data_IF_057083574716
#
_entry.id   IF_057083574716
#
_cell.length_a   1.000
_cell.length_b   1.000
_cell.length_c   1.000
_cell.angle_alpha   90.00
_cell.angle_beta   90.00
_cell.angle_gamma   90.00
#
_symmetry.space_group_name_H-M   'P 1'
#
loop_
_entity.id
_entity.type
_entity.pdbx_description
1 polymer ?
#
# COMPACT_ATOMS: atom_id res chain seq x y z
N UNK A 1 -3.61 -57.23 -28.01
CA UNK A 1 -4.80 -57.07 -28.94
C UNK A 1 -5.15 -55.89 -28.38
N UNK A 2 -5.50 -54.93 -29.28
CA UNK A 2 -6.32 -53.72 -29.13
C UNK A 2 -7.50 -53.79 -27.89
N UNK A 3 -7.22 -52.41 -27.39
CA UNK A 3 -8.00 -51.26 -26.67
C UNK A 3 -9.61 -51.32 -27.34
N UNK A 4 -11.06 -50.24 -26.81
CA UNK A 4 -10.76 -49.18 -26.29
C UNK A 4 -12.21 -48.46 -25.08
N UNK A 5 -11.64 -47.90 -24.09
CA UNK A 5 -12.99 -47.17 -23.63
C UNK A 5 -12.35 -46.58 -21.69
N UNK A 6 -12.16 -45.20 -21.87
CA UNK A 6 -12.41 -43.93 -21.35
C UNK A 6 -13.50 -44.52 -20.41
N UNK A 7 -13.08 -43.70 -18.95
CA UNK A 7 -14.00 -42.74 -18.27
C UNK A 7 -13.09 -42.52 -17.57
N UNK A 8 -13.29 -40.76 -17.51
CA UNK A 8 -12.57 -39.67 -16.86
C UNK A 8 -13.58 -39.41 -15.19
N UNK A 9 -12.45 -39.56 -14.28
CA UNK A 9 -13.08 -39.01 -13.39
C UNK A 9 -12.49 -37.32 -12.94
N UNK A 10 -13.04 -36.73 -13.10
CA UNK A 10 -12.91 -35.44 -12.56
C UNK A 10 -11.90 -35.52 -11.75
N UNK A 11 -11.11 -34.95 -11.44
CA UNK A 11 -10.18 -34.29 -10.11
C UNK A 11 -10.72 -32.51 -10.26
N UNK A 12 -10.77 -32.30 -9.08
CA UNK A 12 -11.55 -30.63 -8.91
C UNK A 12 -10.63 -30.35 -7.84
N UNK A 13 -9.63 -29.44 -9.01
CA UNK A 13 -8.58 -28.87 -8.20
C UNK A 13 -8.90 -27.41 -7.87
N UNK A 14 -8.87 -27.15 -6.75
CA UNK A 14 -9.25 -25.87 -6.48
C UNK A 14 -8.57 -24.97 -7.39
N UNK A 15 -9.05 -24.00 -8.10
CA UNK A 15 -8.16 -22.89 -8.44
C UNK A 15 -7.40 -21.62 -7.87
N UNK A 16 -6.27 -22.04 -7.10
CA UNK A 16 -5.84 -21.11 -6.62
C UNK A 16 -5.56 -19.46 -7.09
N UNK A 17 -6.50 -19.06 -7.36
CA UNK A 17 -6.19 -17.56 -7.76
C UNK A 17 -5.93 -16.91 -6.98
N UNK A 18 -4.43 -16.79 -6.85
CA UNK A 18 -3.88 -15.54 -5.84
C UNK A 18 -4.28 -14.05 -7.06
N UNK A 19 -5.26 -13.83 -6.54
CA UNK A 19 -5.82 -12.13 -7.09
C UNK A 19 -4.99 -11.28 -5.76
N UNK A 20 -3.69 -11.01 -5.89
CA UNK A 20 -3.32 -10.29 -5.62
C UNK A 20 -3.53 -8.69 -5.55
N UNK A 21 -4.77 -8.20 -4.92
CA UNK A 21 -5.38 -6.85 -5.01
C UNK A 21 -4.02 -5.91 -4.66
N UNK A 22 -3.55 -5.09 -5.96
CA UNK A 22 -2.77 -4.29 -5.94
C UNK A 22 -3.41 -3.01 -5.42
N UNK A 23 -3.26 -2.42 -3.96
CA UNK A 23 -3.78 -0.49 -3.69
C UNK A 23 -3.14 0.45 -4.68
N UNK A 24 -3.44 0.97 -5.22
CA UNK A 24 -2.63 2.32 -6.13
C UNK A 24 -3.75 3.35 -5.68
N UNK A 25 -2.63 4.37 -5.41
CA UNK A 25 -3.62 5.38 -4.77
C UNK A 25 -2.86 6.67 -6.03
N UNK A 26 -3.74 6.65 -7.12
CA UNK A 26 -3.16 7.61 -8.03
C UNK A 26 -3.53 9.56 -7.74
N UNK A 27 -2.59 9.87 -8.18
CA UNK A 27 -2.96 11.65 -7.93
C UNK A 27 -3.64 11.94 -9.48
N UNK A 28 -4.19 12.74 -9.78
CA UNK A 28 -5.13 13.45 -10.51
C UNK A 28 -4.00 13.92 -11.59
N UNK A 29 -3.42 12.87 -12.34
CA UNK A 29 -2.57 12.99 -13.73
C UNK A 29 -2.99 12.52 -14.79
N UNK A 30 -3.48 13.57 -15.47
CA UNK A 30 -4.74 12.79 -16.69
C UNK A 30 -3.90 11.48 -18.11
N UNK A 31 -4.30 10.54 -17.53
CA UNK A 31 -3.61 9.44 -18.18
C UNK A 31 -3.13 8.18 -17.12
N UNK A 32 -2.50 8.53 -15.87
CA UNK A 32 -2.19 7.07 -14.61
C UNK A 32 -3.47 6.50 -14.17
N UNK A 33 -4.89 6.74 -14.23
CA UNK A 33 -5.94 6.23 -13.72
C UNK A 33 -6.14 5.30 -15.03
N UNK A 34 -6.24 5.97 -16.12
CA UNK A 34 -6.79 5.12 -17.36
C UNK A 34 -5.64 3.91 -17.88
N UNK A 35 -4.07 4.36 -17.77
CA UNK A 35 -3.28 3.30 -17.85
C UNK A 35 -3.19 1.98 -16.60
N UNK A 36 -3.89 2.69 -15.25
CA UNK A 36 -4.28 1.69 -14.81
C UNK A 36 -5.54 0.86 -14.73
N UNK A 37 -6.48 1.28 -15.28
CA UNK A 37 -7.38 0.40 -15.27
C UNK A 37 -7.66 -0.49 -16.49
N UNK A 38 -6.55 0.11 -17.84
CA UNK A 38 -6.23 -0.98 -18.70
C UNK A 38 -5.16 -2.16 -18.43
N UNK A 39 -4.24 -1.92 -17.40
CA UNK A 39 -3.12 -2.62 -17.22
C UNK A 39 -3.63 -3.52 -16.00
N UNK A 40 -4.64 -3.12 -14.88
CA UNK A 40 -5.27 -4.19 -13.31
C UNK A 40 -6.87 -3.72 -13.43
N UNK A 41 -7.76 -4.30 -14.25
CA UNK A 41 -9.09 -3.81 -14.18
C UNK A 41 -9.43 -4.08 -12.89
N UNK A 42 -8.63 -5.36 -12.11
CA UNK A 42 -9.72 -5.81 -10.63
C UNK A 42 -9.20 -4.95 -9.97
N UNK A 43 -8.34 -3.78 -9.90
CA UNK A 43 -7.60 -2.79 -8.67
C UNK A 43 -8.50 -1.37 -8.03
N UNK A 44 -8.88 -1.67 -6.65
CA UNK A 44 -9.32 -1.09 -5.85
C UNK A 44 -8.56 0.52 -6.32
N UNK A 45 -9.12 1.54 -7.36
CA UNK A 45 -8.47 2.50 -7.03
C UNK A 45 -8.91 3.68 -6.01
N UNK A 46 -7.83 3.87 -5.32
CA UNK A 46 -8.15 4.71 -4.26
C UNK A 46 -7.75 6.17 -4.37
N UNK A 47 -8.80 7.32 -3.87
CA UNK A 47 -8.27 8.75 -4.05
C UNK A 47 -8.02 9.10 -2.67
N UNK A 48 -6.60 10.40 -2.71
CA UNK A 48 -6.14 10.58 -1.40
C UNK A 48 -7.07 11.88 -0.81
N UNK A 49 -7.96 11.99 0.51
CA UNK A 49 -8.98 12.82 0.13
C UNK A 49 -8.45 14.18 0.81
N UNK A 50 -7.18 14.20 1.46
CA UNK A 50 -5.96 15.35 1.64
C UNK A 50 -5.96 16.18 0.14
N UNK A 51 -5.59 15.16 -1.42
CA UNK A 51 -4.78 15.54 -2.28
C UNK A 51 -6.17 16.28 -2.71
N UNK A 52 -7.91 15.63 -2.44
CA UNK A 52 -8.89 16.10 -3.28
C UNK A 52 -8.94 17.73 -2.81
N UNK A 53 -8.78 17.63 -1.46
CA UNK A 53 -8.85 19.23 -0.52
C UNK A 53 -8.34 19.56 -1.27
N UNK A 54 -7.17 19.59 -0.83
CA UNK A 54 -5.74 20.74 -1.64
C UNK A 54 -6.24 21.34 -3.15
N UNK A 55 -6.39 19.95 -4.02
CA UNK A 55 -6.95 20.48 -5.28
C UNK A 55 -8.02 21.28 -5.58
N UNK A 56 -8.82 21.09 -4.76
CA UNK A 56 -10.28 22.02 -4.97
C UNK A 56 -9.92 23.32 -4.20
N UNK A 57 -9.36 24.00 -3.32
CA UNK A 57 -8.54 24.91 -2.96
C UNK A 57 -8.22 25.58 -4.05
N UNK A 58 -7.26 25.10 -4.74
CA UNK A 58 -6.63 25.61 -5.89
C UNK A 58 -7.16 26.30 -7.18
N UNK A 59 -8.74 25.63 -7.10
CA UNK A 59 -9.84 25.73 -8.12
C UNK A 59 -10.29 26.94 -8.05
N UNK A 60 -9.69 28.59 -9.12
CA UNK A 60 -10.26 29.61 -9.17
C UNK A 60 -12.22 30.13 -9.50
N UNK A 61 -12.57 28.42 -9.90
CA UNK A 61 -13.71 28.75 -10.15
C UNK A 61 -14.78 28.07 -8.98
N UNK A 62 -14.07 27.51 -7.29
CA UNK A 62 -14.65 27.55 -6.26
C UNK A 62 -14.69 28.70 -5.52
N UNK A 63 -14.24 29.66 -5.82
CA UNK A 63 -13.98 30.96 -5.23
C UNK A 63 -14.92 32.48 -5.22
N UNK A 64 -15.71 31.59 -6.53
CA UNK A 64 -16.97 32.89 -7.20
C UNK A 64 -18.56 31.96 -7.16
N UNK A 65 -18.62 32.27 -6.00
CA UNK A 65 -20.34 31.80 -5.80
C UNK A 65 -20.45 29.99 -5.26
N UNK A 66 -21.14 29.93 -4.16
CA UNK A 66 -22.45 29.19 -3.28
C UNK A 66 -21.61 27.50 -3.52
N UNK A 67 -21.79 27.14 -2.06
CA UNK A 67 -22.19 25.79 -1.29
C UNK A 67 -22.29 24.45 -2.50
N UNK A 68 -20.96 23.31 -1.99
CA UNK A 68 -21.53 22.06 -1.83
C UNK A 68 -20.20 21.38 -1.04
N UNK A 69 -20.16 22.10 -0.01
CA UNK A 69 -18.79 21.12 0.83
C UNK A 69 -19.06 19.95 1.50
N UNK A 70 -20.50 19.22 1.43
CA UNK A 70 -20.88 18.44 1.83
C UNK A 70 -20.86 17.01 1.41
N UNK A 71 -20.33 17.09 -0.10
CA UNK A 71 -20.18 15.54 -0.32
C UNK A 71 -18.75 15.58 -1.48
N UNK A 72 -17.93 14.85 -0.37
CA UNK A 72 -16.40 13.89 -0.87
C UNK A 72 -17.86 12.53 -1.64
N UNK A 73 -17.55 11.93 -2.07
CA UNK A 73 -18.13 10.68 -2.18
C UNK A 73 -17.48 9.62 -1.13
N UNK A 74 -19.09 8.98 -0.70
CA UNK A 74 -18.24 7.98 0.25
C UNK A 74 -17.18 7.06 0.27
N UNK A 75 -16.85 6.34 -1.11
CA UNK A 75 -15.91 5.41 -2.25
C UNK A 75 -14.12 6.76 -1.82
N UNK A 76 -14.09 7.93 -0.88
CA UNK A 76 -12.83 8.49 -1.03
C UNK A 76 -12.97 8.68 0.63
N UNK A 77 -13.44 7.99 1.79
CA UNK A 77 -13.43 8.04 3.12
C UNK A 77 -12.85 6.55 3.32
N UNK A 78 -12.00 6.65 4.15
CA UNK A 78 -11.24 5.15 4.27
C UNK A 78 -12.05 4.25 5.72
N UNK A 79 -12.99 5.09 6.04
CA UNK A 79 -14.11 4.46 6.76
C UNK A 79 -14.95 3.08 6.01
N UNK A 80 -14.66 3.31 4.50
CA UNK A 80 -15.70 2.75 3.50
C UNK A 80 -14.67 1.91 2.61
N UNK A 81 -13.64 2.07 3.17
CA UNK A 81 -12.58 0.89 2.21
C UNK A 81 -12.82 -0.69 2.63
N UNK A 82 -12.61 -1.64 1.42
CA UNK A 82 -12.51 -2.63 1.99
C UNK A 82 -11.49 -3.35 2.74
N UNK A 83 -11.65 -4.40 3.67
CA UNK A 83 -10.81 -4.78 4.57
C UNK A 83 -9.46 -5.92 4.14
N UNK A 84 -9.72 -5.75 3.05
CA UNK A 84 -8.86 -7.13 2.04
C UNK A 84 -7.25 -6.45 2.45
N UNK A 85 -7.32 -5.00 2.02
CA UNK A 85 -6.03 -4.12 1.90
C UNK A 85 -5.57 -3.72 3.53
N UNK A 86 -4.79 -4.29 4.46
CA UNK A 86 -4.31 -3.72 5.91
C UNK A 86 -3.06 -2.99 5.74
N UNK A 87 -3.14 -1.84 5.41
CA UNK A 87 -2.36 -0.71 5.47
C UNK A 87 -2.64 0.81 6.44
N UNK A 88 -1.56 1.20 6.46
CA UNK A 88 -1.83 2.48 7.59
C UNK A 88 -1.46 3.81 6.90
N UNK A 89 -0.45 3.35 5.66
CA UNK A 89 -0.09 4.36 4.80
C UNK A 89 -1.09 4.39 3.19
N UNK A 90 -2.02 5.65 3.98
CA UNK A 90 -2.95 5.91 2.92
C UNK A 90 -1.83 6.40 1.28
N UNK A 91 -1.13 7.27 1.75
CA UNK A 91 -0.10 7.53 1.10
C UNK A 91 0.68 6.83 -0.04
N UNK A 92 0.14 6.55 -1.19
CA UNK A 92 0.96 5.89 -2.46
C UNK A 92 2.33 5.22 -2.35
N UNK A 93 2.14 4.31 -1.59
CA UNK A 93 3.19 3.35 -1.36
C UNK A 93 4.20 3.36 -2.23
N UNK A 94 3.56 3.20 -3.83
CA UNK A 94 4.43 2.72 -4.60
C UNK A 94 5.07 3.95 -5.28
N UNK A 95 4.27 5.13 -5.77
CA UNK A 95 3.92 6.33 -6.28
C UNK A 95 4.99 7.39 -5.34
N UNK A 96 5.03 7.47 -4.16
CA UNK A 96 5.75 8.77 -3.24
C UNK A 96 7.44 8.98 -3.68
N UNK A 97 7.26 6.82 -3.18
CA UNK A 97 8.68 6.11 -3.12
C UNK A 97 9.66 5.88 -4.24
N UNK A 98 8.38 5.47 -5.25
CA UNK A 98 9.35 5.79 -6.83
C UNK A 98 9.74 6.73 -7.34
N UNK A 99 8.50 7.69 -7.29
CA UNK A 99 8.27 9.15 -8.02
C UNK A 99 8.79 10.01 -7.22
N UNK A 100 9.65 10.06 -5.91
CA UNK A 100 10.34 10.89 -5.28
C UNK A 100 11.41 12.02 -6.23
N UNK A 101 11.62 13.40 -6.35
CA UNK A 101 12.07 14.11 -6.87
C UNK A 101 13.18 13.39 -7.97
N UNK A 102 14.34 12.28 -7.71
CA UNK A 102 15.14 11.72 -7.84
C UNK A 102 15.05 11.38 -8.94
N UNK A 103 13.80 10.71 -9.36
CA UNK A 103 13.39 10.41 -10.72
C UNK A 103 13.44 10.94 -12.10
N UNK A 104 12.49 12.48 -11.55
CA UNK A 104 13.06 13.84 -12.73
C UNK A 104 14.40 13.99 -13.14
N UNK A 105 15.43 14.02 -12.10
CA UNK A 105 16.69 14.32 -13.05
C UNK A 105 16.92 13.29 -13.82
N UNK A 106 16.87 11.76 -13.42
CA UNK A 106 17.21 11.00 -14.38
C UNK A 106 16.62 10.84 -16.18
N UNK A 107 14.93 11.25 -15.61
CA UNK A 107 14.07 11.52 -16.54
C UNK A 107 14.66 12.75 -17.92
N UNK A 108 15.61 13.32 -17.69
CA UNK A 108 16.27 14.70 -18.76
C UNK A 108 17.46 13.63 -19.36
N UNK A 109 17.90 12.96 -19.07
CA UNK A 109 19.42 12.03 -19.43
C UNK A 109 18.76 10.83 -20.77
N UNK A 110 19.97 10.44 -21.45
CA UNK A 110 19.71 9.45 -22.67
C UNK A 110 19.33 8.23 -21.91
N UNK A 111 18.24 7.80 -22.47
CA UNK A 111 17.52 6.33 -21.75
C UNK A 111 18.78 5.30 -21.48
N UNK A 112 19.99 4.92 -21.33
CA UNK A 112 20.41 4.27 -20.97
C UNK A 112 21.36 4.79 -19.58
N UNK A 113 21.82 6.14 -19.66
CA UNK A 113 22.14 6.71 -18.03
C UNK A 113 21.01 6.82 -17.24
N UNK A 114 19.67 7.06 -17.69
CA UNK A 114 18.19 6.87 -16.83
C UNK A 114 17.94 5.45 -15.85
N UNK A 115 18.46 4.65 -17.31
CA UNK A 115 18.12 3.38 -16.73
C UNK A 115 19.15 2.78 -15.36
N UNK A 116 20.48 2.97 -15.92
CA UNK A 116 21.08 2.71 -14.83
C UNK A 116 21.34 3.54 -13.59
N UNK A 117 21.21 4.52 -13.76
CA UNK A 117 20.59 5.48 -12.77
C UNK A 117 19.25 4.97 -11.76
N UNK A 118 18.53 4.45 -12.33
CA UNK A 118 17.73 3.85 -11.45
C UNK A 118 17.52 2.66 -10.59
N UNK A 119 18.33 1.88 -11.76
CA UNK A 119 19.09 0.56 -11.46
C UNK A 119 20.02 0.52 -10.05
N UNK A 120 21.14 1.53 -10.40
CA UNK A 120 21.87 1.80 -8.83
C UNK A 120 20.64 2.41 -7.87
N UNK A 121 20.14 3.13 -7.76
CA UNK A 121 19.03 3.65 -6.50
C UNK A 121 17.90 2.64 -6.37
N UNK A 122 17.49 1.96 -7.01
CA UNK A 122 16.62 0.29 -6.45
C UNK A 122 17.43 -0.18 -5.80
N UNK A 123 19.05 -0.49 -6.62
CA UNK A 123 19.67 -1.57 -5.69
C UNK A 123 19.81 -0.72 -4.46
N UNK A 124 20.77 0.74 -3.90
CA UNK A 124 21.00 0.64 -3.06
C UNK A 124 19.55 0.94 -2.09
N UNK A 125 18.65 1.08 -2.61
CA UNK A 125 17.16 1.23 -1.41
C UNK A 125 17.23 -0.22 -1.14
N UNK A 126 17.25 -0.70 -1.63
CA UNK A 126 16.67 -2.29 -1.47
C UNK A 126 17.82 -2.61 -0.23
N UNK A 127 19.24 -2.54 -0.69
CA UNK A 127 20.07 -2.71 0.56
C UNK A 127 19.90 -2.28 1.88
N UNK A 128 19.74 -0.42 1.53
CA UNK A 128 19.38 0.11 3.21
C UNK A 128 18.14 -0.32 3.79
N UNK A 129 17.11 -0.76 2.82
CA UNK A 129 15.78 -1.36 3.25
C UNK A 129 16.02 -2.58 4.28
N UNK A 130 16.92 -3.43 3.72
CA UNK A 130 17.70 -4.75 4.79
C UNK A 130 18.34 -4.44 5.92
N UNK A 131 19.23 -3.14 5.51
CA UNK A 131 20.25 -3.03 6.89
C UNK A 131 19.00 -2.51 7.84
N UNK A 132 17.82 -1.50 7.55
CA UNK A 132 16.73 -0.95 8.53
C UNK A 132 16.21 -2.12 9.37
N UNK A 133 15.92 -3.20 8.31
CA UNK A 133 15.12 -4.50 8.89
C UNK A 133 16.03 -5.12 10.26
N UNK A 134 17.63 -4.73 10.02
CA UNK A 134 18.72 -5.52 11.14
C UNK A 134 18.36 -4.66 12.52
N UNK A 135 18.34 -3.49 12.16
CA UNK A 135 18.24 -2.63 13.21
C UNK A 135 16.92 -2.63 14.10
N UNK A 136 15.91 -3.41 13.61
CA UNK A 136 14.34 -4.11 14.37
C UNK A 136 14.74 -4.43 15.94
N UNK A 137 14.38 -4.23 16.51
CA UNK A 137 14.83 -4.63 18.23
C UNK A 137 13.66 -5.91 18.16
N UNK A 138 12.09 -5.16 18.03
CA UNK A 138 11.25 -6.45 17.81
C UNK A 138 11.11 -7.17 16.57
N UNK A 139 9.96 -7.75 16.25
CA UNK A 139 9.51 -8.49 15.21
C UNK A 139 8.75 -7.73 14.70
N UNK A 140 7.82 -6.51 15.46
CA UNK A 140 7.27 -5.59 14.47
C UNK A 140 7.96 -4.31 14.14
N UNK A 141 7.67 -4.20 12.82
CA UNK A 141 7.94 -2.73 12.17
C UNK A 141 7.86 -1.94 13.65
N UNK A 142 9.08 -0.87 13.49
CA UNK A 142 9.04 0.45 13.96
C UNK A 142 7.82 0.93 14.08
N UNK A 143 7.40 1.88 12.55
CA UNK A 143 6.52 2.36 12.57
C UNK A 143 4.92 1.90 12.97
N UNK A 144 5.08 0.70 12.92
CA UNK A 144 3.77 0.10 13.20
C UNK A 144 3.74 0.05 15.15
N UNK A 145 5.12 0.04 15.65
CA UNK A 145 5.64 0.04 16.72
C UNK A 145 5.00 1.36 17.08
N UNK A 146 5.51 3.00 16.43
CA UNK A 146 4.76 4.27 17.10
C UNK A 146 3.37 4.13 16.60
N UNK A 147 2.41 3.65 15.98
CA UNK A 147 1.65 3.66 15.65
C UNK A 147 0.87 2.84 17.26
N UNK A 148 1.13 1.74 17.34
CA UNK A 148 0.83 1.01 18.65
C UNK A 148 0.80 2.18 20.23
N UNK A 149 2.24 2.75 20.16
CA UNK A 149 2.21 3.72 21.50
C UNK A 149 1.28 5.00 21.40
N UNK A 150 1.08 5.62 20.15
CA UNK A 150 -0.20 6.55 20.68
C UNK A 150 -1.06 6.17 20.21
N UNK A 151 -1.64 4.52 20.18
CA UNK A 151 -2.98 3.69 20.76
C UNK A 151 -3.27 3.76 22.16
N UNK A 152 -1.87 3.31 22.15
CA UNK A 152 -1.92 3.26 24.01
C UNK A 152 -2.31 4.11 24.93
N UNK A 153 -1.49 5.56 24.59
CA UNK A 153 -2.60 6.83 25.05
C UNK A 153 -3.78 7.14 25.09
N UNK A 154 -4.43 6.26 24.04
CA UNK A 154 -5.69 6.38 23.89
C UNK A 154 -6.56 5.50 24.84
N UNK A 155 -5.80 3.86 25.04
CA UNK A 155 -6.38 3.08 25.65
C UNK A 155 -6.40 3.06 27.01
N UNK A 156 -5.50 3.85 27.84
CA UNK A 156 -5.12 4.55 29.24
C UNK A 156 -6.24 5.43 29.48
N UNK A 157 -7.79 5.98 28.13
CA UNK A 157 -8.15 7.08 28.70
C UNK A 157 -9.62 6.13 28.36
N UNK A 158 -9.25 4.75 28.02
CA UNK A 158 -10.52 3.82 27.73
C UNK A 158 -11.41 3.25 29.71
N UNK A 159 -12.52 3.11 29.11
CA UNK A 159 -13.30 2.37 30.37
C UNK A 159 -13.38 0.84 29.84
N UNK A 160 -13.32 -0.27 30.64
CA UNK A 160 -14.00 -1.70 29.90
C UNK A 160 -14.96 -2.16 30.43
N UNK A 161 -15.81 -2.53 30.03
CA UNK A 161 -16.84 -3.89 30.46
C UNK A 161 -16.79 -5.13 29.65
N UNK A 162 -16.74 -5.72 29.96
CA UNK A 162 -16.35 -7.12 29.53
C UNK A 162 -17.42 -8.26 30.39
N UNK A 163 -17.98 -9.23 28.84
CA UNK A 163 -18.88 -9.86 28.66
C UNK A 163 -18.58 -10.93 29.21
N UNK A 164 -17.30 -11.78 29.97
CA UNK A 164 -17.22 -13.57 30.43
C UNK A 164 -16.74 -14.00 29.27
N UNK A 165 -16.79 -13.72 28.07
CA UNK A 165 -15.93 -14.57 27.20
C UNK A 165 -14.42 -13.68 25.91
N UNK A 166 -14.70 -13.44 25.27
CA UNK A 166 -13.93 -12.74 24.27
C UNK A 166 -14.36 -10.84 23.77
N UNK A 167 -16.03 -10.83 23.95
CA UNK A 167 -16.50 -9.54 23.73
C UNK A 167 -16.23 -8.51 24.69
N UNK A 168 -15.95 -7.50 24.36
CA UNK A 168 -15.40 -6.49 25.21
C UNK A 168 -16.52 -4.80 25.00
N UNK A 169 -17.13 -4.18 25.73
CA UNK A 169 -17.67 -2.74 25.58
C UNK A 169 -16.82 -1.86 26.46
N UNK A 170 -16.30 -0.86 25.23
CA UNK A 170 -15.32 0.15 25.36
C UNK A 170 -15.67 1.26 25.78
N UNK A 171 -15.79 2.00 26.77
CA UNK A 171 -16.23 3.52 27.05
C UNK A 171 -15.22 4.13 26.63
N UNK A 172 -15.26 5.38 25.75
CA UNK A 172 -13.89 6.23 25.17
C UNK A 172 -15.10 7.75 24.83
N UNK A 173 -15.33 8.30 25.85
CA UNK A 173 -16.66 9.44 25.77
C UNK A 173 -16.01 10.17 24.59
N UNK A 174 -17.18 10.59 24.22
CA UNK A 174 -18.56 9.90 24.22
C UNK A 174 -19.36 8.78 23.80
N UNK A 175 -18.47 8.43 22.96
CA UNK A 175 -18.67 6.76 22.33
C UNK A 175 -18.73 5.95 22.91
N UNK A 176 -18.78 4.62 22.74
CA UNK A 176 -19.32 3.42 22.56
C UNK A 176 -19.13 2.42 21.84
N UNK A 177 -17.42 1.97 21.59
CA UNK A 177 -17.13 0.95 20.92
C UNK A 177 -17.24 -0.68 21.53
N UNK A 178 -17.59 -1.62 20.65
CA UNK A 178 -17.94 -2.73 21.14
C UNK A 178 -16.47 -3.57 20.11
N UNK A 179 -15.34 -3.81 21.18
CA UNK A 179 -14.07 -4.95 20.46
C UNK A 179 -14.68 -6.47 20.88
N UNK A 180 -14.32 -7.63 19.58
CA UNK A 180 -14.33 -8.72 19.43
C UNK A 180 -12.99 -9.17 19.24
N UNK A 181 -11.84 -9.88 19.92
CA UNK A 181 -10.95 -10.00 20.21
C UNK A 181 -10.62 -11.56 19.26
N UNK A 182 -11.67 -12.68 19.22
CA UNK A 182 -11.38 -13.69 18.50
C UNK A 182 -11.48 -13.19 17.20
N UNK A 183 -12.47 -12.37 16.21
CA UNK A 183 -12.81 -11.89 15.05
C UNK A 183 -11.50 -11.41 14.97
N UNK A 184 -10.96 -10.07 15.93
CA UNK A 184 -9.86 -9.00 15.61
C UNK A 184 -10.60 -7.66 14.91
N UNK A 185 -12.45 -7.51 15.51
CA UNK A 185 -12.81 -6.99 15.34
C UNK A 185 -12.78 -5.53 15.94
N UNK A 186 -12.97 -4.25 15.49
CA UNK A 186 -13.31 -3.48 16.52
C UNK A 186 -14.65 -2.53 15.35
N UNK A 187 -15.67 -2.28 16.34
CA UNK A 187 -16.35 -0.65 15.71
C UNK A 187 -16.25 0.12 15.48
N UNK A 188 -14.95 0.85 15.80
CA UNK A 188 -14.20 1.73 15.03
C UNK A 188 -13.33 1.72 14.08
N UNK A 189 -13.73 0.21 13.31
CA UNK A 189 -12.88 0.10 12.08
C UNK A 189 -11.45 0.26 11.90
N UNK A 190 -10.92 0.88 12.58
CA UNK A 190 -9.37 1.21 12.00
C UNK A 190 -8.79 0.07 12.61
N UNK A 191 -8.84 -1.14 13.54
CA UNK A 191 -8.18 -2.45 13.38
C UNK A 191 -8.05 -2.92 12.22
N UNK A 192 -9.36 -3.13 11.65
CA UNK A 192 -10.00 -4.00 10.56
C UNK A 192 -9.08 -2.97 9.23
N UNK A 193 -9.24 -1.89 9.10
CA UNK A 193 -8.38 -1.12 7.95
C UNK A 193 -6.59 -1.13 8.05
N UNK A 194 -6.09 -1.13 9.58
CA UNK A 194 -4.88 -0.91 9.43
C UNK A 194 -4.21 -2.17 9.42
N UNK A 195 -4.70 -2.92 9.70
CA UNK A 195 -4.08 -4.46 10.83
C UNK A 195 -3.54 -3.99 11.86
N UNK A 196 -3.70 -3.07 12.53
CA UNK A 196 -2.66 -2.83 13.85
C UNK A 196 -4.14 -2.24 14.90
N UNK A 197 -3.63 -3.23 16.02
CA UNK A 197 -4.80 -2.92 17.39
C UNK A 197 -5.30 -1.40 17.39
N UNK A 198 -6.49 -1.19 17.12
CA UNK A 198 -6.52 0.72 17.80
C UNK A 198 -6.61 0.69 19.29
N UNK A 199 -6.89 1.67 19.96
CA UNK A 199 -7.09 2.24 20.93
C UNK A 199 -7.85 1.19 22.05
N UNK A 200 -8.97 0.82 21.53
CA UNK A 200 -9.93 -0.19 22.24
C UNK A 200 -9.56 -1.12 22.36
N UNK A 201 -8.75 -1.97 20.78
CA UNK A 201 -8.63 -2.93 21.29
C UNK A 201 -7.51 -3.49 21.98
N UNK A 202 -6.31 -2.62 21.96
CA UNK A 202 -5.10 -2.44 23.07
C UNK A 202 -6.05 -2.79 24.18
N UNK A 203 -7.05 -1.43 24.94
CA UNK A 203 -7.43 -1.61 26.20
C UNK A 203 -7.82 -3.12 26.50
N UNK A 204 -9.06 -4.36 25.46
CA UNK A 204 -9.00 -5.02 25.83
C UNK A 204 -8.06 -6.50 26.04
N UNK A 205 -7.14 -5.88 25.08
CA UNK A 205 -5.73 -7.18 24.88
C UNK A 205 -4.99 -6.84 26.50
N UNK A 206 -4.74 -5.40 27.03
CA UNK A 206 -4.58 -5.44 28.15
C UNK A 206 -5.35 -5.76 29.33
N UNK A 207 -6.36 -5.61 29.43
CA UNK A 207 -7.44 -6.23 30.27
C UNK A 207 -7.31 -8.05 30.74
N UNK A 208 -6.70 -8.45 29.38
CA UNK A 208 -6.89 -9.79 29.60
C UNK A 208 -5.08 -10.24 29.32
N UNK A 209 -4.00 -9.36 29.73
CA UNK A 209 -2.51 -9.81 29.90
C UNK A 209 -2.11 -10.47 28.64
N UNK A 210 -2.71 -10.11 27.14
CA UNK A 210 -1.90 -10.52 26.29
C UNK A 210 -1.26 -9.75 25.57
N UNK A 211 -0.54 -10.99 24.97
CA UNK A 211 0.64 -10.22 23.89
C UNK A 211 0.62 -9.20 22.55
N UNK A 212 0.50 -7.46 22.98
CA UNK A 212 -0.47 -6.75 21.58
C UNK A 212 0.46 -7.34 20.34
N UNK A 213 1.67 -7.97 20.19
CA UNK A 213 2.23 -8.43 19.08
C UNK A 213 1.93 -9.41 18.28
N UNK A 214 0.80 -10.51 18.80
CA UNK A 214 0.08 -11.13 18.30
C UNK A 214 -1.13 -11.06 17.13
N UNK A 215 -1.79 -9.65 17.91
CA UNK A 215 -2.68 -9.12 17.42
C UNK A 215 -2.50 -7.81 16.48
N UNK A 216 -1.02 -7.93 15.89
CA UNK A 216 -0.56 -6.98 14.41
C UNK A 216 -0.67 -8.17 13.47
N UNK A 217 -0.84 -7.65 12.38
CA UNK A 217 -0.97 -8.58 11.00
C UNK A 217 0.07 -8.56 10.79
N UNK A 218 0.44 -10.09 9.97
CA UNK A 218 1.35 -10.54 9.36
C UNK A 218 2.12 -9.02 8.14
N UNK A 219 1.74 -8.69 7.92
CA UNK A 219 2.09 -7.70 6.49
C UNK A 219 3.14 -6.48 7.35
N UNK A 220 3.17 -6.52 8.90
CA UNK A 220 3.80 -5.45 9.41
C UNK A 220 4.94 -6.68 10.41
N UNK A 221 4.94 -7.75 10.06
CA UNK A 221 5.81 -8.50 10.83
C UNK A 221 7.21 -8.50 9.95
N UNK A 222 8.35 -8.63 10.70
CA UNK A 222 9.90 -8.85 10.27
C UNK A 222 9.90 -9.59 9.36
N UNK A 223 9.50 -10.99 9.27
CA UNK A 223 9.69 -12.02 8.34
C UNK A 223 9.07 -11.65 7.22
N UNK A 224 7.92 -11.24 7.12
CA UNK A 224 7.17 -10.66 5.90
C UNK A 224 7.63 -9.55 5.53
N UNK A 225 8.43 -8.60 5.47
CA UNK A 225 9.31 -7.59 5.45
C UNK A 225 10.84 -8.54 4.38
N UNK A 226 11.37 -9.55 5.09
CA UNK A 226 12.85 -9.81 5.20
C UNK A 226 12.33 -10.74 3.43
N UNK A 227 10.97 -11.06 3.18
CA UNK A 227 10.45 -12.03 2.36
C UNK A 227 10.31 -10.77 0.71
N UNK A 228 9.93 -9.90 0.98
CA UNK A 228 9.67 -8.72 0.02
C UNK A 228 11.31 -8.19 -0.31
N UNK A 229 11.89 -8.51 0.47
CA UNK A 229 13.23 -6.98 0.51
C UNK A 229 14.44 -8.14 0.12
N UNK A 230 13.84 -9.58 -0.06
CA UNK A 230 14.64 -10.77 -0.15
C UNK A 230 15.45 -11.19 -1.57
N UNK A 231 15.02 -10.54 -2.72
CA UNK A 231 15.41 -10.50 -3.73
C UNK A 231 16.98 -9.39 -4.09
N UNK A 232 17.54 -9.56 -4.84
CA UNK A 232 18.86 -8.85 -5.11
C UNK A 232 19.13 -8.49 -6.80
N UNK A 233 19.25 -6.90 -6.91
CA UNK A 233 19.56 -6.25 -8.16
C UNK A 233 21.18 -6.59 -8.68
N UNK A 234 21.28 -7.33 -9.50
CA UNK A 234 23.22 -7.62 -9.65
C UNK A 234 23.86 -6.48 -10.25
N UNK A 235 24.84 -6.25 -9.71
CA UNK A 235 25.79 -5.51 -10.16
C UNK A 235 25.88 -5.79 -11.80
N UNK A 236 26.42 -4.34 -12.70
CA UNK A 236 26.50 -4.41 -13.74
C UNK A 236 27.66 -3.61 -14.17
N UNK A 237 28.60 -4.06 -15.35
CA UNK A 237 29.75 -3.41 -15.59
C UNK A 237 29.64 -1.90 -16.56
N UNK A 238 30.45 -1.29 -16.58
CA UNK A 238 30.32 -0.18 -17.30
C UNK A 238 30.21 -0.18 -19.12
N UNK A 239 29.33 0.41 -19.64
CA UNK A 239 28.58 0.47 -21.14
C UNK A 239 30.11 0.26 -22.05
N UNK A 240 31.32 0.03 -21.75
CA UNK A 240 32.60 -0.27 -22.31
C UNK A 240 32.59 -1.40 -22.76
N UNK A 241 32.55 -1.80 -21.16
CA UNK A 241 32.55 -3.57 -20.97
C UNK A 241 31.01 -3.99 -21.85
N UNK A 242 30.77 -3.90 -21.90
CA UNK A 242 29.25 -4.92 -22.49
C UNK A 242 29.44 -5.40 -23.68
N UNK A 243 28.84 -6.35 -24.12
CA UNK A 243 28.72 -7.31 -24.96
C UNK A 243 28.33 -6.60 -25.99
N UNK A 244 28.76 -6.71 -27.53
CA UNK A 244 27.67 -6.25 -29.03
C UNK A 244 26.80 -6.23 -28.80
N UNK A 245 25.61 -6.17 -29.00
CA UNK A 245 24.25 -6.21 -29.42
C UNK A 245 23.98 -7.23 -30.71
N UNK A 246 24.16 -7.83 -31.28
CA UNK A 246 23.61 -8.12 -32.65
C UNK A 246 21.71 -7.66 -33.43
N UNK A 247 21.16 -6.96 -32.07
CA UNK A 247 20.28 -6.26 -32.38
C UNK A 247 20.39 -5.31 -33.18
N UNK A 248 19.05 -4.92 -34.35
CA UNK A 248 19.66 -3.32 -34.78
C UNK A 248 19.58 -2.62 -33.96
N UNK A 249 19.98 -1.52 -33.99
CA UNK A 249 20.37 -0.34 -33.61
C UNK A 249 19.14 0.60 -33.82
N UNK A 250 18.96 1.37 -32.70
CA UNK A 250 17.72 1.82 -32.53
C UNK A 250 17.83 3.22 -32.76
N UNK A 251 17.07 3.46 -33.99
CA UNK A 251 17.23 4.68 -35.14
C UNK A 251 16.33 5.86 -33.78
N UNK A 252 16.74 6.98 -33.91
CA UNK A 252 16.32 8.07 -33.12
C UNK A 252 15.23 8.54 -33.72
N UNK A 253 14.06 8.80 -32.70
CA UNK A 253 12.67 9.11 -33.02
C UNK A 253 12.58 10.46 -34.01
N UNK A 254 11.82 10.12 -35.33
CA UNK A 254 11.68 10.70 -36.29
C UNK A 254 11.22 12.23 -35.63
N UNK A 255 11.74 13.51 -36.17
CA UNK A 255 11.65 14.21 -35.26
C UNK A 255 10.48 15.52 -36.55
N UNK A 256 9.43 15.34 -35.96
CA UNK A 256 8.38 15.95 -36.09
C UNK A 256 8.10 17.15 -36.47
N UNK A 257 8.51 18.28 -37.10
CA UNK A 257 8.32 19.36 -36.64
C UNK A 257 6.86 20.05 -36.12
N UNK A 258 6.69 20.46 -35.18
CA UNK A 258 5.41 20.93 -34.99
C UNK A 258 5.33 22.26 -35.97
N UNK A 259 4.01 21.81 -36.83
CA UNK A 259 3.68 22.92 -37.31
C UNK A 259 2.98 24.25 -36.23
N UNK A 260 3.71 25.26 -36.07
CA UNK A 260 3.26 26.36 -35.58
C UNK A 260 2.55 26.93 -36.49
N UNK A 261 1.27 27.01 -35.93
CA UNK A 261 -0.81 26.99 -36.87
C UNK A 261 -0.24 28.59 -36.35
N UNK A 262 0.45 29.75 -37.36
CA UNK A 262 0.30 30.51 -37.36
C UNK A 262 -1.43 30.92 -37.20
#
# INVERSE_FOLDING_TARGET
>A
MLDPGSDISEDEGDPAENDEVVDLAPRKESGLHLALIDVLPNVEIRWCARHIRANRKKDRRVKKGEENYRQLPWHHLRAYFKEHSKCDVVENNIRVRLSTAWILGARFKSIITMLEEIRVKVMERMNHMREFSEKWITDVAPMAMDILRKNAEIADNCEVKFNGDLGFEIHDPPYKHVVDLRKKVCSCRSWQLKGIPCGHALTAIHYKDWVVDTFVDHWYKKETYLKAYNRFIQPMTNMKMWPKSDRPAIEPPRITAYAVKT
#
